data_IF_592384578816
#
_entry.id   IF_592384578816
#
_cell.length_a   1.000
_cell.length_b   1.000
_cell.length_c   1.000
_cell.angle_alpha   90.00
_cell.angle_beta   90.00
_cell.angle_gamma   90.00
#
_symmetry.space_group_name_H-M   'P 1'
#
loop_
_entity.id
_entity.type
_entity.pdbx_description
1 polymer ?
#
# COMPACT_ATOMS: atom_id res chain seq x y z
N UNK A 1 2.46 -17.85 10.38
CA UNK A 1 1.31 -16.35 10.90
C UNK A 1 0.69 -16.63 9.70
N UNK A 2 -0.92 -15.65 10.50
CA UNK A 2 -1.60 -15.12 9.68
C UNK A 2 -1.69 -13.90 8.58
N UNK A 3 -2.26 -14.06 7.55
CA UNK A 3 -2.06 -13.49 6.35
C UNK A 3 -3.51 -13.30 6.33
N UNK A 4 -3.64 -11.76 5.92
CA UNK A 4 -5.01 -11.19 5.44
C UNK A 4 -4.09 -10.94 4.01
N UNK A 5 -5.47 -10.81 3.49
CA UNK A 5 -5.43 -10.43 1.36
C UNK A 5 -6.95 -8.99 1.86
N UNK A 6 -6.41 -7.68 1.41
CA UNK A 6 -6.64 -6.39 1.00
C UNK A 6 -6.78 -6.16 -0.47
N UNK A 7 -7.86 -6.39 -1.24
CA UNK A 7 -8.06 -5.83 -2.91
C UNK A 7 -9.60 -4.37 -2.90
N UNK A 8 -9.30 -3.87 -3.48
CA UNK A 8 -10.32 -2.74 -3.60
C UNK A 8 -9.57 -1.28 -4.65
N UNK A 9 -10.37 -1.04 -4.84
CA UNK A 9 -9.93 0.36 -6.13
C UNK A 9 -9.47 1.48 -5.67
N UNK A 10 -8.67 1.46 -6.15
CA UNK A 10 -7.45 3.28 -5.52
C UNK A 10 -7.09 2.91 -4.59
N UNK A 11 -6.84 4.04 -4.03
CA UNK A 11 -6.16 4.34 -2.19
C UNK A 11 -6.59 5.26 -1.77
N UNK A 12 -6.98 5.07 -0.82
CA UNK A 12 -8.18 5.70 0.44
C UNK A 12 -9.28 6.44 -0.47
N UNK A 13 -9.62 5.54 -1.27
CA UNK A 13 -11.08 5.73 -2.16
C UNK A 13 -10.63 6.75 -3.53
N UNK A 14 -9.02 6.94 -3.76
CA UNK A 14 -8.93 7.85 -5.01
C UNK A 14 -8.49 7.11 -6.01
N UNK A 15 -8.29 7.40 -7.02
CA UNK A 15 -7.38 6.92 -7.80
C UNK A 15 -6.77 7.74 -8.91
N UNK A 16 -5.37 8.17 -8.11
CA UNK A 16 -4.65 9.53 -8.24
C UNK A 16 -4.13 9.55 -9.99
N UNK A 17 -4.22 10.35 -10.73
CA UNK A 17 -3.46 10.11 -12.13
C UNK A 17 -2.02 10.97 -12.21
N UNK A 18 -0.95 10.40 -12.22
CA UNK A 18 0.45 10.97 -11.77
C UNK A 18 1.16 11.14 -13.16
N UNK A 19 1.05 13.12 -13.25
CA UNK A 19 1.78 13.28 -14.49
C UNK A 19 3.67 12.71 -14.49
N UNK A 20 4.55 13.33 -15.31
CA UNK A 20 6.05 12.51 -15.04
C UNK A 20 6.53 13.66 -14.04
N UNK A 21 6.99 12.98 -12.99
CA UNK A 21 7.69 13.73 -11.89
C UNK A 21 6.74 13.91 -10.45
N UNK A 22 5.55 13.81 -10.89
CA UNK A 22 4.04 14.03 -9.43
C UNK A 22 4.30 12.62 -8.80
N UNK A 23 4.17 13.07 -7.68
CA UNK A 23 3.65 11.85 -6.26
C UNK A 23 2.48 12.17 -5.75
N UNK A 24 1.69 11.20 -5.48
CA UNK A 24 0.85 10.64 -4.68
C UNK A 24 0.74 10.44 -3.48
N UNK A 25 1.04 10.59 -2.20
CA UNK A 25 1.37 10.28 -0.87
C UNK A 25 -0.08 10.44 0.25
N UNK A 26 -0.32 8.99 0.88
CA UNK A 26 -1.62 9.00 1.40
C UNK A 26 -1.45 7.90 2.48
N UNK A 27 -2.21 7.98 3.43
CA UNK A 27 -2.08 6.93 5.00
C UNK A 27 -3.04 6.90 4.94
N UNK A 28 -2.97 5.40 5.67
CA UNK A 28 -4.24 4.05 5.73
C UNK A 28 -3.17 3.44 7.33
N UNK A 29 -4.56 2.61 7.66
CA UNK A 29 -4.55 1.73 8.69
C UNK A 29 -4.20 0.64 8.43
N UNK A 30 -3.48 -0.40 9.30
CA UNK A 30 -3.73 -1.92 8.82
C UNK A 30 -3.66 -1.97 10.38
N UNK A 31 -4.57 -2.66 10.90
CA UNK A 31 -4.83 -3.44 12.17
C UNK A 31 -4.06 -4.72 11.93
N UNK A 32 -3.34 -5.37 13.12
CA UNK A 32 -2.41 -6.40 13.55
C UNK A 32 -3.30 -6.95 14.80
N UNK A 33 -3.04 -8.18 14.83
CA UNK A 33 -2.74 -8.73 15.75
C UNK A 33 -2.12 -9.56 17.00
N UNK A 34 -0.83 -8.68 16.05
CA UNK A 34 0.42 -8.81 16.58
C UNK A 34 1.46 -7.55 16.71
N UNK A 35 2.20 -7.90 17.76
CA UNK A 35 3.01 -6.35 18.00
C UNK A 35 4.27 -6.06 16.63
N UNK A 36 4.43 -7.09 16.14
CA UNK A 36 5.01 -7.10 14.58
C UNK A 36 4.18 -8.03 13.41
N UNK A 37 4.33 -7.51 12.20
CA UNK A 37 4.19 -7.79 11.25
C UNK A 37 4.76 -7.52 9.78
N UNK A 38 3.85 -7.97 8.73
CA UNK A 38 4.90 -7.37 7.43
C UNK A 38 4.13 -7.01 6.04
N UNK A 39 3.84 -5.98 5.43
CA UNK A 39 2.88 -5.81 4.48
C UNK A 39 3.99 -6.07 2.81
N UNK A 40 3.25 -6.69 2.19
CA UNK A 40 3.56 -6.69 0.88
C UNK A 40 2.35 -6.08 -0.44
N UNK A 41 2.54 -5.95 -1.03
CA UNK A 41 1.12 -6.27 -2.45
C UNK A 41 1.84 -5.26 -3.83
N UNK A 42 0.61 -5.09 -4.48
CA UNK A 42 1.07 -4.76 -5.58
C UNK A 42 -0.37 -3.38 -6.16
N UNK A 43 0.08 -2.62 -7.01
CA UNK A 43 -0.83 -1.64 -7.39
C UNK A 43 -0.71 -1.81 -9.08
N UNK A 44 -2.50 -2.09 -9.33
CA UNK A 44 -2.46 -2.36 -10.54
C UNK A 44 -2.50 -0.81 -11.44
N UNK A 45 -1.76 -0.49 -12.46
CA UNK A 45 -1.75 0.96 -12.51
C UNK A 45 -2.40 0.59 -14.37
N UNK A 46 -2.61 1.77 -14.48
CA UNK A 46 -3.07 2.12 -16.07
C UNK A 46 -2.34 3.43 -16.74
N UNK A 47 -1.55 3.22 -17.97
CA UNK A 47 -0.86 4.13 -19.00
C UNK A 47 -1.97 5.48 -19.49
N UNK A 48 -1.21 5.99 -20.31
CA UNK A 48 -2.52 7.41 -20.46
C UNK A 48 -3.08 6.86 -22.15
N UNK A 49 -2.43 5.58 -22.26
CA UNK A 49 -2.54 4.81 -23.45
C UNK A 49 -3.94 3.47 -23.03
N UNK A 50 -3.78 3.29 -22.09
CA UNK A 50 -5.38 2.01 -21.73
C UNK A 50 -4.17 1.04 -21.15
N UNK A 51 -2.76 1.02 -21.45
CA UNK A 51 -2.26 -0.09 -21.15
C UNK A 51 -1.92 -0.28 -19.33
N UNK A 52 -2.51 -1.95 -19.14
CA UNK A 52 -2.33 -2.15 -17.48
C UNK A 52 -0.71 -2.19 -17.22
N UNK A 53 -0.50 -2.65 -16.30
CA UNK A 53 0.91 -2.49 -15.61
C UNK A 53 0.84 -2.57 -13.56
N UNK A 54 1.70 -3.75 -13.36
CA UNK A 54 1.75 -3.93 -12.30
C UNK A 54 3.21 -3.18 -11.35
N UNK A 55 2.92 -2.35 -10.55
CA UNK A 55 3.58 -2.14 -9.36
C UNK A 55 3.69 -2.74 -8.13
N UNK A 56 4.65 -3.06 -7.83
CA UNK A 56 5.25 -4.00 -6.89
C UNK A 56 5.53 -3.09 -5.79
N UNK A 57 5.20 -3.46 -4.42
CA UNK A 57 5.18 -2.66 -3.42
C UNK A 57 5.80 -3.89 -2.07
N UNK A 58 6.99 -3.35 -2.07
CA UNK A 58 8.25 -4.56 -1.91
C UNK A 58 7.90 -4.39 -0.10
N UNK A 59 8.22 -5.96 0.39
CA UNK A 59 7.70 -6.17 1.96
C UNK A 59 8.71 -5.18 2.82
N UNK A 60 7.64 -4.57 3.89
CA UNK A 60 8.03 -4.06 4.77
C UNK A 60 7.65 -4.29 5.82
N UNK A 61 8.39 -3.74 7.11
CA UNK A 61 7.89 -4.77 8.28
C UNK A 61 6.83 -3.12 9.57
N UNK A 62 5.83 -3.79 10.12
CA UNK A 62 5.26 -3.60 10.97
C UNK A 62 5.69 -4.06 12.39
N UNK A 63 5.67 -2.35 12.73
CA UNK A 63 6.27 -2.93 14.86
C UNK A 63 5.72 -1.37 15.14
N UNK A 64 4.65 -2.19 16.64
CA UNK A 64 4.32 -1.47 17.37
C UNK A 64 5.73 -0.32 17.73
N UNK A 65 5.13 1.20 18.33
CA UNK A 65 6.20 1.81 18.38
C UNK A 65 6.15 1.60 19.85
N UNK A 66 7.69 1.00 20.20
CA UNK A 66 7.62 1.24 21.89
C UNK A 66 7.83 2.60 22.38
N UNK A 67 6.33 2.38 23.17
CA UNK A 67 6.46 3.67 24.07
C UNK A 67 7.56 3.45 25.11
N UNK A 68 8.91 4.31 25.02
CA UNK A 68 9.72 4.20 26.56
C UNK A 68 8.60 5.40 27.65
N UNK A 69 8.52 4.37 28.06
CA UNK A 69 7.95 4.75 29.85
C UNK A 69 8.83 5.53 30.45
#
# INVERSE_FOLDING_TARGET
>A
GHTEEVRGPGVVGEQPVLAPGESFQYTSGCPLKTSTGVMRGTYQMVTGNGAHFDVEIAPFALHEPYTVH
#
